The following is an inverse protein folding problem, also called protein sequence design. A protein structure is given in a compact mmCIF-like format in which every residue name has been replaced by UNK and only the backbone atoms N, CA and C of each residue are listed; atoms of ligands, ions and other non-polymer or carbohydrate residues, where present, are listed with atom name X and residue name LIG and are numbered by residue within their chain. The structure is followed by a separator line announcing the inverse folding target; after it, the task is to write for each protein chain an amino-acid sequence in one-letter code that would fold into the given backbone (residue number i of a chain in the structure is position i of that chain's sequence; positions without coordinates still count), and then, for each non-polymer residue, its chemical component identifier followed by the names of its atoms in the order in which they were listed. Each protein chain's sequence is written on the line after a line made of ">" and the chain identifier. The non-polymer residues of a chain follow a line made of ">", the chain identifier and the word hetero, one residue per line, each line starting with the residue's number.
data_IF_886054741783
#
_entry.id   IF_886054741783
#
_cell.length_a   1.000
_cell.length_b   1.000
_cell.length_c   1.000
_cell.angle_alpha   90.00
_cell.angle_beta   90.00
_cell.angle_gamma   90.00
#
_symmetry.space_group_name_H-M   'P 1'
#
loop_
_entity.id
_entity.type
_entity.pdbx_description
1 polymer ?
#
# COMPACT_ATOMS: atom_id res chain seq x y z
N UNK A 1 11.02 -2.39 0.89
CA UNK A 1 11.68 -3.65 1.82
C UNK A 1 12.89 -5.27 1.52
N UNK A 2 12.18 -6.12 1.74
CA UNK A 2 13.50 -7.24 1.40
C UNK A 2 13.58 -7.75 0.23
N UNK A 3 12.61 -7.23 -0.99
CA UNK A 3 13.06 -8.10 -1.71
C UNK A 3 13.60 -6.69 -2.92
N UNK A 4 13.85 -5.70 -2.40
CA UNK A 4 14.00 -4.01 -3.63
C UNK A 4 15.04 -4.09 -4.07
N UNK A 5 16.12 -4.55 -3.80
CA UNK A 5 17.41 -4.53 -4.86
C UNK A 5 17.70 -6.39 -4.89
N UNK A 6 16.97 -6.74 -5.21
CA UNK A 6 16.60 -8.33 -5.45
C UNK A 6 16.41 -8.00 -7.19
N UNK A 7 16.77 -9.68 -8.09
CA UNK A 7 16.37 -9.43 -9.29
C UNK A 7 14.67 -9.03 -9.41
N UNK A 8 14.10 -10.10 -8.34
CA UNK A 8 12.37 -10.14 -8.19
C UNK A 8 11.76 -8.63 -8.23
N UNK A 9 12.52 -7.63 -7.03
CA UNK A 9 12.29 -6.31 -6.84
C UNK A 9 12.23 -5.50 -7.97
N UNK A 10 13.33 -5.57 -8.79
CA UNK A 10 14.12 -4.98 -9.70
C UNK A 10 13.09 -4.90 -10.56
N UNK A 11 12.69 -6.20 -11.12
CA UNK A 11 11.69 -6.33 -11.98
C UNK A 11 10.33 -5.64 -12.22
N UNK A 12 10.14 -5.86 -10.84
CA UNK A 12 8.70 -5.47 -10.43
C UNK A 12 8.56 -3.69 -10.60
N UNK A 13 9.29 -3.35 -10.56
CA UNK A 13 9.58 -1.87 -10.16
C UNK A 13 10.47 -1.18 -11.30
N UNK A 14 10.98 -2.08 -12.38
CA UNK A 14 11.73 -1.59 -13.40
C UNK A 14 13.12 -0.92 -12.98
N UNK A 15 14.01 -1.23 -12.02
CA UNK A 15 15.05 -0.41 -11.40
C UNK A 15 16.41 -0.81 -12.19
N UNK A 16 17.60 0.04 -12.08
CA UNK A 16 18.44 -0.77 -12.29
C UNK A 16 19.27 -1.40 -10.94
N UNK A 17 20.41 -2.19 -10.93
CA UNK A 17 20.78 -2.81 -9.63
C UNK A 17 21.37 -1.42 -8.55
N UNK A 18 22.05 -0.49 -9.62
CA UNK A 18 22.71 1.15 -8.45
C UNK A 18 21.74 1.51 -8.18
N UNK A 19 20.26 1.92 -8.49
CA UNK A 19 19.21 3.18 -8.19
C UNK A 19 18.47 2.05 -7.18
N UNK A 20 18.03 0.83 -7.30
CA UNK A 20 17.87 0.17 -6.26
C UNK A 20 18.32 -0.10 -4.77
N UNK A 21 19.91 -0.54 -4.98
CA UNK A 21 21.29 -0.41 -4.16
C UNK A 21 21.09 1.36 -3.04
N UNK A 22 21.22 2.22 -3.72
CA UNK A 22 21.34 3.71 -3.19
C UNK A 22 19.41 3.80 -2.66
N UNK A 23 18.32 3.27 -3.12
CA UNK A 23 17.23 3.69 -2.70
C UNK A 23 16.75 3.00 -1.86
N UNK A 24 17.47 1.42 -1.10
CA UNK A 24 17.05 0.46 -0.55
C UNK A 24 16.63 0.83 0.94
N UNK A 25 17.01 1.57 1.92
CA UNK A 25 17.31 2.28 3.25
C UNK A 25 15.41 2.89 2.89
N UNK A 26 15.23 4.10 1.73
CA UNK A 26 14.02 4.62 1.66
C UNK A 26 12.71 3.22 1.12
N UNK A 27 12.91 2.93 0.55
CA UNK A 27 11.84 1.25 0.04
C UNK A 27 11.87 0.47 1.36
N UNK A 28 12.55 0.29 2.03
CA UNK A 28 12.34 -0.20 3.64
C UNK A 28 11.55 0.67 4.40
N UNK A 29 12.01 1.77 4.59
CA UNK A 29 10.86 2.97 5.24
C UNK A 29 9.72 3.08 4.81
N UNK A 30 9.38 3.23 3.58
CA UNK A 30 8.27 3.24 2.60
C UNK A 30 7.18 1.92 3.08
N UNK A 31 8.40 0.85 2.79
CA UNK A 31 7.65 -0.41 3.55
C UNK A 31 6.69 -0.66 4.66
N UNK A 32 7.85 0.01 5.77
CA UNK A 32 7.72 -0.20 7.20
C UNK A 32 5.95 0.47 7.24
N UNK A 33 5.78 1.82 7.21
CA UNK A 33 4.60 2.91 6.79
C UNK A 33 3.50 2.29 6.51
N UNK A 34 3.79 1.71 5.08
CA UNK A 34 2.64 0.58 4.79
C UNK A 34 2.19 -0.54 5.44
N UNK A 35 2.96 -1.32 6.00
CA UNK A 35 3.22 -2.15 7.39
C UNK A 35 1.99 -1.86 8.49
N UNK A 36 2.25 -0.56 8.80
CA UNK A 36 1.24 0.04 9.58
C UNK A 36 -0.20 -0.35 8.86
N UNK A 37 -0.22 1.42 8.12
CA UNK A 37 -1.26 1.19 7.24
C UNK A 37 -2.38 -0.29 7.33
N UNK A 38 -1.58 -1.49 6.90
CA UNK A 38 -1.47 -3.13 6.66
C UNK A 38 -2.38 -3.47 8.16
N UNK A 39 -1.18 -3.08 8.91
CA UNK A 39 -1.82 -3.35 10.50
C UNK A 39 -3.42 -3.07 11.00
N UNK A 40 -3.42 -1.71 10.90
CA UNK A 40 -4.21 -0.80 11.29
C UNK A 40 -6.03 -1.16 10.35
N UNK A 41 -5.91 -2.13 9.23
CA UNK A 41 -6.41 -2.83 8.68
C UNK A 41 -7.11 -3.89 9.49
N UNK A 42 -6.13 -4.84 10.03
CA UNK A 42 -6.39 -6.25 10.20
C UNK A 42 -7.04 -5.96 11.67
N UNK A 43 -6.20 -5.28 12.42
CA UNK A 43 -6.84 -4.71 13.84
C UNK A 43 -8.30 -4.44 13.64
N UNK A 44 -8.62 -3.67 12.74
CA UNK A 44 -9.98 -2.94 12.45
C UNK A 44 -11.14 -3.96 12.22
N UNK A 45 -10.38 -5.48 11.44
CA UNK A 45 -11.03 -6.81 11.12
C UNK A 45 -11.45 -7.19 12.37
N UNK A 46 -9.86 -7.38 13.34
CA UNK A 46 -10.46 -7.90 14.44
C UNK A 46 -11.61 -7.44 15.54
N UNK A 47 -11.40 -6.10 15.69
CA UNK A 47 -12.63 -5.66 16.30
C UNK A 47 -14.35 -5.75 15.95
N UNK A 48 -14.22 -6.91 14.55
CA UNK A 48 -15.85 -6.52 13.98
C UNK A 48 -16.52 -5.25 14.08
N UNK A 49 -17.84 -5.43 14.23
CA UNK A 49 -18.35 -4.37 13.70
C UNK A 49 -18.28 -3.07 14.64
N UNK A 50 -17.14 -2.85 15.73
CA UNK A 50 -16.82 -1.84 16.31
C UNK A 50 -15.54 -1.33 15.90
N UNK A 51 -15.01 -1.81 14.52
CA UNK A 51 -13.95 -1.72 13.52
C UNK A 51 -13.99 -0.91 12.53
N UNK A 52 -15.58 -0.57 12.18
CA UNK A 52 -15.53 0.05 11.06
C UNK A 52 -15.21 1.30 10.80
N UNK A 53 -14.81 1.81 12.01
CA UNK A 53 -14.29 3.55 11.28
C UNK A 53 -12.62 3.23 11.23
N UNK A 54 -11.75 1.92 12.12
CA UNK A 54 -10.62 1.95 11.77
C UNK A 54 -10.44 1.52 10.41
N UNK A 55 -11.00 0.55 9.92
CA UNK A 55 -11.16 0.50 8.48
C UNK A 55 -11.39 1.49 7.19
N UNK A 56 -11.96 2.12 7.57
CA UNK A 56 -12.56 2.92 7.22
C UNK A 56 -11.41 4.52 6.49
N UNK A 57 -10.95 4.63 8.04
CA UNK A 57 -9.83 5.39 7.94
C UNK A 57 -8.77 4.98 7.38
N UNK A 58 -8.51 3.80 7.52
CA UNK A 58 -7.15 3.14 6.93
C UNK A 58 -7.17 2.78 5.08
N UNK A 59 -8.60 2.24 4.89
CA UNK A 59 -9.04 2.54 3.65
C UNK A 59 -8.60 3.45 2.83
N UNK A 60 -9.51 4.69 3.28
CA UNK A 60 -9.41 5.96 2.63
C UNK A 60 -7.65 6.59 2.66
N UNK A 61 -6.80 6.48 3.84
CA UNK A 61 -5.73 6.63 3.30
C UNK A 61 -5.09 6.11 2.26
N UNK A 62 -5.26 4.41 2.08
CA UNK A 62 -4.90 3.62 1.06
C UNK A 62 -5.13 4.15 0.06
N UNK A 63 -6.18 4.22 -0.63
CA UNK A 63 -6.78 4.94 -1.57
C UNK A 63 -6.26 5.87 -1.88
N UNK A 64 -6.31 7.09 -1.29
CA UNK A 64 -5.82 8.83 -1.67
C UNK A 64 -3.82 8.37 -1.56
N UNK A 65 -3.57 7.65 -1.05
CA UNK A 65 -2.14 7.19 -1.17
C UNK A 65 -1.94 6.74 -2.95
N UNK A 66 -2.67 5.71 -3.22
CA UNK A 66 -2.72 4.62 -4.44
C UNK A 66 -2.76 5.86 -5.39
N UNK A 67 -3.50 6.48 -4.93
CA UNK A 67 -4.17 7.80 -6.38
C UNK A 67 -2.89 8.64 -6.32
N UNK A 68 -2.28 9.19 -5.68
CA UNK A 68 -1.06 9.92 -5.63
C UNK A 68 0.09 9.36 -6.04
N UNK A 69 0.65 7.69 -5.62
CA UNK A 69 1.64 7.24 -6.40
C UNK A 69 1.14 6.92 -7.88
N UNK A 70 -0.18 6.47 -7.85
CA UNK A 70 -0.38 6.43 -9.27
C UNK A 70 -0.36 7.09 -10.21
N UNK A 71 -0.56 8.54 -10.15
CA UNK A 71 -0.25 9.85 -11.18
C UNK A 71 1.39 10.06 -10.93
N UNK A 72 1.90 9.81 -9.96
CA UNK A 72 3.56 10.47 -9.77
C UNK A 72 4.79 9.29 -10.06
N UNK A 73 4.28 8.03 -9.39
CA UNK A 73 5.40 7.06 -9.49
C UNK A 73 5.17 5.86 -10.70
N UNK A 74 3.87 5.18 -10.35
CA UNK A 74 3.19 4.50 -11.65
C UNK A 74 2.09 3.57 -11.60
N UNK A 75 1.53 3.85 -13.28
CA UNK A 75 0.32 3.76 -12.96
C UNK A 75 -0.34 2.41 -12.78
N UNK A 76 0.88 1.17 -12.63
CA UNK A 76 0.61 0.15 -11.60
C UNK A 76 -0.30 0.50 -10.24
N UNK A 77 0.79 1.30 -9.62
CA UNK A 77 0.08 1.55 -8.28
C UNK A 77 -1.68 1.80 -7.92
N UNK A 78 -2.39 1.96 -9.66
CA UNK A 78 -3.84 2.59 -9.13
C UNK A 78 -4.66 0.97 -9.42
N UNK A 79 -4.53 -0.11 -9.74
CA UNK A 79 -4.57 -0.89 -9.76
C UNK A 79 -3.96 -2.02 -8.51
N UNK A 80 -3.08 -1.87 -8.29
CA UNK A 80 -2.64 -2.69 -7.00
C UNK A 80 -2.95 -2.19 -5.62
N UNK A 81 -2.98 -0.65 -5.52
CA UNK A 81 -3.36 0.02 -4.37
C UNK A 81 -4.80 0.75 -4.45
N UNK A 82 -5.27 1.73 -4.82
CA UNK A 82 -6.23 2.21 -5.25
C UNK A 82 -7.04 1.47 -5.45
N UNK A 83 -7.59 0.61 -6.29
CA UNK A 83 -8.60 -0.03 -6.60
C UNK A 83 -8.50 -1.18 -5.89
N UNK A 84 -7.73 -1.58 -5.03
CA UNK A 84 -8.41 -2.61 -4.01
C UNK A 84 -8.77 -1.98 -2.64
N UNK A 85 -8.56 -0.56 -2.02
CA UNK A 85 -8.78 0.34 -1.60
C UNK A 85 -10.31 1.03 -1.61
N UNK A 86 -10.81 1.07 -2.85
CA UNK A 86 -12.13 2.00 -3.06
C UNK A 86 -13.14 0.17 -3.36
N UNK A 87 -12.57 -0.94 -3.86
CA UNK A 87 -13.47 -1.83 -3.53
C UNK A 87 -13.75 -2.15 -1.70
N UNK A 88 -12.53 -1.70 -1.46
CA UNK A 88 -12.54 -2.65 0.37
C UNK A 88 -13.61 -1.01 0.70
N UNK A 89 -13.97 0.13 0.28
CA UNK A 89 -14.53 0.79 0.59
C UNK A 89 -15.60 1.01 0.35
N UNK A 90 -16.22 0.53 -0.93
CA UNK A 90 -17.86 0.08 -0.92
C UNK A 90 -18.11 -1.44 -0.92
N UNK A 91 -17.15 -2.39 -0.69
CA UNK A 91 -17.99 -3.33 0.56
C UNK A 91 -17.75 -2.83 1.76
N UNK A 92 -17.33 -1.95 2.45
CA UNK A 92 -17.74 -1.37 4.05
C UNK A 92 -18.83 -0.74 3.70
N UNK A 93 -19.35 0.40 2.70
CA UNK A 93 -20.42 1.11 2.64
C UNK A 93 -22.27 0.23 2.48
N UNK A 94 -21.59 -1.28 1.82
CA UNK A 94 -22.90 -1.50 1.65
C UNK A 94 -23.39 -3.17 2.67
N UNK A 95 -22.08 -2.93 3.57
CA UNK A 95 -22.01 -4.33 4.64
C UNK A 95 -21.53 -4.06 6.08
#
# INVERSE_FOLDING_TARGET
>A
MFLWDRPKGRKAFGLTQEFATATKTLAANQGLYNGFLAAGLFWGLWLGASGRPVQCFFLVCVLVAGIFGGLTASRKILFIQALPAAIGLALLAIG
#
